data_IF_488479165319
#
_entry.id   IF_488479165319
#
_cell.length_a   1.000
_cell.length_b   1.000
_cell.length_c   1.000
_cell.angle_alpha   90.00
_cell.angle_beta   90.00
_cell.angle_gamma   90.00
#
_symmetry.space_group_name_H-M   'P 1'
#
loop_
_entity.id
_entity.type
_entity.pdbx_description
1 polymer ?
#
# COMPACT_ATOMS: atom_id res chain seq x y z
N UNK A 1 -11.50 -30.46 -20.22
CA UNK A 1 -10.78 -29.93 -18.61
C UNK A 1 -10.16 -29.39 -18.33
N UNK A 2 -8.83 -28.79 -19.45
CA UNK A 2 -8.23 -27.55 -18.94
C UNK A 2 -8.63 -26.17 -18.90
N UNK A 3 -9.53 -25.79 -19.88
CA UNK A 3 -10.40 -24.64 -20.19
C UNK A 3 -11.22 -24.14 -19.03
N UNK A 4 -12.25 -25.26 -18.33
CA UNK A 4 -12.25 -25.41 -16.69
C UNK A 4 -11.48 -24.88 -15.71
N UNK A 5 -10.54 -25.56 -15.79
CA UNK A 5 -9.34 -25.35 -14.36
C UNK A 5 -8.78 -23.79 -14.65
N UNK A 6 -8.51 -23.12 -15.89
CA UNK A 6 -7.78 -22.30 -15.78
C UNK A 6 -9.06 -21.16 -15.67
N UNK A 7 -10.84 -21.39 -15.97
CA UNK A 7 -11.88 -19.99 -15.88
C UNK A 7 -12.05 -19.96 -13.85
N UNK A 8 -11.53 -20.99 -13.61
CA UNK A 8 -12.00 -21.34 -12.48
C UNK A 8 -10.86 -20.36 -11.42
N UNK A 9 -9.31 -20.68 -12.25
CA UNK A 9 -7.90 -20.50 -11.39
C UNK A 9 -8.10 -18.40 -11.65
N UNK A 10 -8.95 -17.95 -13.15
CA UNK A 10 -8.87 -16.92 -13.11
C UNK A 10 -10.15 -15.90 -12.69
N UNK A 11 -10.82 -16.60 -12.25
CA UNK A 11 -12.30 -16.12 -11.37
C UNK A 11 -11.69 -16.53 -9.79
N UNK A 12 -10.95 -16.90 -9.17
CA UNK A 12 -10.55 -16.70 -7.75
C UNK A 12 -9.62 -15.80 -7.98
N UNK A 13 -8.50 -15.48 -9.06
CA UNK A 13 -7.53 -14.85 -9.19
C UNK A 13 -8.13 -13.16 -8.87
N UNK A 14 -9.27 -12.85 -9.93
CA UNK A 14 -10.36 -11.61 -9.99
C UNK A 14 -10.83 -11.32 -8.57
N UNK A 15 -11.12 -12.25 -7.78
CA UNK A 15 -11.48 -12.64 -6.11
C UNK A 15 -10.54 -11.28 -5.23
N UNK A 16 -9.33 -12.25 -5.41
CA UNK A 16 -8.79 -12.14 -4.67
C UNK A 16 -7.50 -10.69 -4.77
N UNK A 17 -7.87 -10.48 -6.16
CA UNK A 17 -7.52 -9.22 -6.66
C UNK A 17 -8.15 -7.43 -6.24
N UNK A 18 -9.74 -8.13 -6.03
CA UNK A 18 -11.15 -7.29 -5.70
C UNK A 18 -10.85 -7.02 -4.08
N UNK A 19 -10.16 -8.22 -3.35
CA UNK A 19 -9.71 -7.58 -2.25
C UNK A 19 -8.76 -7.60 -1.83
N UNK A 20 -7.45 -7.76 -2.36
CA UNK A 20 -6.29 -7.00 -2.16
C UNK A 20 -5.39 -6.35 -3.52
N UNK A 21 -6.00 -5.15 -3.68
CA UNK A 21 -5.48 -4.15 -4.27
C UNK A 21 -4.20 -4.41 -4.49
N UNK A 22 -3.84 -4.09 -6.12
CA UNK A 22 -2.61 -4.52 -6.69
C UNK A 22 -2.45 -2.80 -7.67
N UNK A 23 -3.17 -2.06 -7.78
CA UNK A 23 -2.90 -0.60 -8.38
C UNK A 23 -3.80 0.42 -6.68
N UNK A 24 -2.79 1.45 -7.03
CA UNK A 24 -3.11 2.78 -5.97
C UNK A 24 -4.84 3.16 -6.17
N UNK A 25 -5.15 2.98 -7.49
CA UNK A 25 -6.46 3.36 -7.36
C UNK A 25 -7.84 2.49 -7.22
N UNK A 26 -6.85 0.79 -6.87
CA UNK A 26 -8.16 -0.29 -6.38
C UNK A 26 -7.75 -0.19 -5.09
N UNK A 27 -7.03 0.35 -4.23
CA UNK A 27 -6.22 0.29 -3.07
C UNK A 27 -7.08 1.94 -2.64
N UNK A 28 -7.99 2.72 -3.38
CA UNK A 28 -8.56 3.64 -3.04
C UNK A 28 -9.88 3.70 -2.90
N UNK A 29 -10.38 2.73 -4.32
CA UNK A 29 -11.69 2.30 -4.37
C UNK A 29 -11.96 1.26 -3.33
N UNK A 30 -11.05 0.47 -2.31
CA UNK A 30 -11.27 -0.80 -1.77
C UNK A 30 -12.12 -0.38 -0.12
N UNK A 31 -13.39 -1.08 -0.01
CA UNK A 31 -13.88 -0.94 0.73
C UNK A 31 -13.12 -1.17 2.31
N UNK A 32 -13.08 -0.73 3.37
CA UNK A 32 -12.45 -1.60 4.78
C UNK A 32 -13.12 -2.48 5.24
N UNK A 33 -13.41 -3.53 4.75
CA UNK A 33 -13.73 -5.06 4.89
C UNK A 33 -12.58 -5.77 5.67
N UNK A 34 -13.91 -6.77 7.20
CA UNK A 34 -13.11 -7.80 8.13
C UNK A 34 -12.65 -9.24 7.36
N UNK A 35 -11.39 -9.31 7.84
CA UNK A 35 -10.84 -10.89 7.62
C UNK A 35 -9.82 -10.71 6.52
N UNK A 36 -8.99 -9.63 6.40
CA UNK A 36 -8.06 -9.81 4.88
C UNK A 36 -7.16 -10.45 5.31
N UNK A 37 -6.65 -11.58 6.48
CA UNK A 37 -5.45 -12.13 6.90
C UNK A 37 -5.70 -13.31 5.78
N UNK A 38 -7.06 -14.31 5.50
CA UNK A 38 -7.04 -15.06 5.56
C UNK A 38 -6.98 -15.07 3.88
N UNK A 39 -6.80 -13.86 3.04
CA UNK A 39 -6.32 -13.84 1.84
C UNK A 39 -5.15 -13.84 1.40
N UNK A 40 -4.31 -13.02 2.66
CA UNK A 40 -2.95 -12.89 2.44
C UNK A 40 -2.39 -14.38 2.57
N UNK A 41 -2.64 -15.50 3.33
CA UNK A 41 -2.37 -16.69 3.37
C UNK A 41 -2.84 -17.47 2.03
N UNK A 42 -3.93 -17.23 1.74
CA UNK A 42 -4.49 -17.98 -0.01
C UNK A 42 -3.28 -17.33 -0.69
N UNK A 43 -3.23 -15.96 -0.76
CA UNK A 43 -2.12 -15.89 -1.91
C UNK A 43 -0.87 -16.14 -1.66
N UNK A 44 -0.37 -16.34 -0.45
CA UNK A 44 1.25 -16.89 -0.39
C UNK A 44 1.01 -18.25 -0.60
N UNK A 45 0.24 -18.85 -0.55
CA UNK A 45 0.16 -20.51 -0.53
C UNK A 45 0.32 -20.84 -1.63
N UNK A 46 -0.56 -20.09 -3.03
CA UNK A 46 -0.78 -20.17 -4.35
C UNK A 46 0.31 -19.52 -5.22
N UNK A 47 1.06 -18.71 -4.18
CA UNK A 47 2.30 -18.28 -4.59
C UNK A 47 1.93 -17.33 -5.38
N UNK A 48 0.92 -16.44 -5.29
CA UNK A 48 0.31 -15.22 -5.63
C UNK A 48 0.96 -14.18 -5.66
N UNK A 49 2.11 -13.95 -5.58
CA UNK A 49 3.16 -12.66 -4.77
C UNK A 49 2.59 -11.57 -5.03
N UNK A 50 2.31 -10.90 -6.73
CA UNK A 50 2.15 -9.45 -6.83
C UNK A 50 0.95 -9.07 -6.36
N UNK A 51 0.03 -10.15 -5.27
CA UNK A 51 -0.85 -9.52 -4.34
C UNK A 51 -0.53 -9.30 -2.95
N UNK A 52 0.88 -9.78 -2.87
CA UNK A 52 1.40 -9.68 -1.43
C UNK A 52 1.47 -8.08 -0.66
N UNK A 53 1.94 -6.93 -2.03
CA UNK A 53 2.43 -5.80 -1.07
C UNK A 53 1.06 -5.50 -0.96
N UNK A 54 0.39 -5.00 -1.85
CA UNK A 54 -0.60 -4.33 -1.29
C UNK A 54 -1.61 -4.87 -0.06
N UNK A 55 -2.04 -6.50 0.24
CA UNK A 55 -1.97 -6.67 1.06
C UNK A 55 -1.40 -6.51 2.40
N UNK A 56 -0.48 -6.85 2.76
CA UNK A 56 0.82 -6.44 3.75
C UNK A 56 0.75 -4.71 3.77
N UNK A 57 0.53 -4.04 2.95
CA UNK A 57 0.21 -2.90 3.25
C UNK A 57 -0.97 -2.37 4.14
N UNK A 58 -2.19 -3.14 4.01
CA UNK A 58 -3.62 -3.21 4.57
C UNK A 58 -3.52 -3.60 6.14
N UNK A 59 -2.38 -4.99 6.28
CA UNK A 59 -1.84 -5.36 7.44
C UNK A 59 -1.61 -4.57 8.21
N UNK A 60 -0.74 -4.06 8.07
CA UNK A 60 0.12 -2.63 8.95
C UNK A 60 -0.81 -1.33 9.06
N UNK A 61 -1.83 -1.52 8.70
CA UNK A 61 -3.07 0.01 9.18
C UNK A 61 -4.18 -1.32 10.08
N UNK A 62 -3.52 -2.39 10.57
CA UNK A 62 -4.12 -2.72 11.83
C UNK A 62 -3.05 -2.67 13.36
N UNK A 63 -3.67 -2.68 14.72
CA UNK A 63 -2.82 -2.50 15.72
C UNK A 63 -2.33 -3.79 16.35
N UNK A 64 -1.41 -3.40 16.97
CA UNK A 64 -0.49 -4.78 17.24
C UNK A 64 -1.71 -5.81 18.14
N UNK A 65 -2.11 -5.35 19.01
CA UNK A 65 -3.46 -6.04 19.72
C UNK A 65 -4.28 -6.51 18.66
N UNK A 66 -4.67 -6.11 17.78
CA UNK A 66 -5.22 -6.62 17.11
C UNK A 66 -4.71 -8.06 15.61
N UNK A 67 -3.45 -7.63 15.56
CA UNK A 67 -2.59 -8.55 14.75
C UNK A 67 -2.70 -9.79 15.93
N UNK A 68 -2.12 -9.78 16.87
CA UNK A 68 -1.68 -10.89 17.70
C UNK A 68 -3.53 -11.62 18.00
N UNK A 69 -4.61 -11.44 18.01
CA UNK A 69 -5.57 -11.67 17.52
C UNK A 69 -5.44 -12.92 16.83
N UNK A 70 -4.63 -12.70 15.31
CA UNK A 70 -5.27 -13.54 14.25
C UNK A 70 -4.15 -14.56 14.06
N UNK A 71 -3.14 -14.89 14.86
CA UNK A 71 -2.40 -15.86 14.86
C UNK A 71 -1.60 -16.05 13.91
N UNK A 72 -0.96 -14.75 13.80
CA UNK A 72 -0.21 -14.50 12.33
C UNK A 72 0.99 -15.27 12.30
N UNK A 73 1.46 -15.52 11.47
CA UNK A 73 2.70 -16.96 10.94
C UNK A 73 3.75 -16.24 11.46
N UNK A 74 4.86 -16.14 11.59
CA UNK A 74 5.93 -15.43 11.90
C UNK A 74 6.61 -14.67 10.99
N UNK A 75 6.47 -15.25 9.84
CA UNK A 75 7.23 -14.68 8.47
C UNK A 75 6.29 -13.69 8.23
N UNK A 76 4.76 -13.66 8.31
CA UNK A 76 4.07 -12.51 7.89
C UNK A 76 4.17 -11.81 9.66
N UNK A 77 4.89 -11.97 10.66
CA UNK A 77 4.76 -10.38 11.36
C UNK A 77 5.95 -10.11 11.43
N UNK A 78 7.33 -10.45 10.56
CA UNK A 78 8.66 -9.98 10.39
C UNK A 78 8.23 -9.09 8.87
N UNK A 79 7.37 -9.83 8.44
CA UNK A 79 6.90 -8.29 7.22
C UNK A 79 6.36 -7.72 7.35
N UNK A 80 5.00 -7.66 8.46
CA UNK A 80 4.41 -6.94 9.46
C UNK A 80 5.35 -5.69 9.79
N UNK A 81 6.34 -5.86 10.74
CA UNK A 81 6.89 -5.00 11.56
C UNK A 81 8.36 -3.93 10.47
N UNK A 82 8.80 -5.26 9.35
CA UNK A 82 9.70 -4.58 8.58
C UNK A 82 8.95 -3.00 7.86
N UNK A 83 7.79 -3.35 7.34
CA UNK A 83 6.97 -2.59 6.17
C UNK A 83 6.84 -1.41 7.23
N UNK A 84 6.23 -1.45 8.67
CA UNK A 84 5.97 -0.30 9.59
C UNK A 84 6.70 0.47 9.54
N UNK A 85 7.73 -0.21 10.03
CA UNK A 85 9.16 0.69 10.27
C UNK A 85 9.29 1.13 8.77
N UNK A 86 9.49 1.17 7.63
CA UNK A 86 9.66 1.52 6.34
C UNK A 86 8.15 2.37 5.87
N UNK A 87 7.32 2.30 6.45
CA UNK A 87 6.19 3.34 6.11
C UNK A 87 6.32 4.80 6.84
N UNK A 88 6.58 4.13 8.21
CA UNK A 88 7.14 5.94 9.38
C UNK A 88 7.39 6.81 8.95
N UNK A 89 8.59 6.64 8.16
CA UNK A 89 9.00 7.91 8.11
C UNK A 89 8.57 8.49 6.44
N UNK A 90 7.56 7.77 5.91
CA UNK A 90 7.04 8.13 4.70
C UNK A 90 6.43 10.01 4.88
N UNK A 91 5.86 9.84 5.86
CA UNK A 91 5.00 10.98 6.16
C UNK A 91 5.69 12.49 6.77
N UNK A 92 6.71 12.25 7.40
CA UNK A 92 7.65 13.27 7.02
C UNK A 92 8.44 13.65 5.82
N UNK A 93 8.85 12.83 5.46
CA UNK A 93 9.22 12.82 4.05
C UNK A 93 8.54 13.27 3.07
N UNK A 94 7.02 12.90 3.11
CA UNK A 94 5.97 13.93 2.37
C UNK A 94 6.12 15.74 2.84
N UNK A 95 6.29 15.86 3.78
CA UNK A 95 6.35 17.23 4.53
C UNK A 95 7.34 17.67 3.89
N UNK A 96 8.65 17.32 3.94
CA UNK A 96 9.80 18.08 3.52
C UNK A 96 10.02 17.75 1.98
N UNK A 97 9.56 17.12 1.21
CA UNK A 97 9.93 16.67 -0.13
C UNK A 97 9.08 17.35 -1.12
N UNK A 98 7.43 17.13 -0.33
CA UNK A 98 6.40 17.79 -1.14
C UNK A 98 6.06 19.31 -0.32
N UNK A 99 5.72 19.35 0.56
CA UNK A 99 5.46 20.41 1.08
C UNK A 99 6.12 21.64 1.18
N UNK A 100 7.25 21.47 1.79
CA UNK A 100 8.74 22.50 1.70
C UNK A 100 9.18 22.57 0.33
N UNK A 101 9.10 21.85 -0.53
CA UNK A 101 10.03 21.95 -1.90
C UNK A 101 8.38 23.21 -2.23
N UNK A 102 7.52 22.75 -2.73
CA UNK A 102 6.34 23.00 -3.83
C UNK A 102 5.66 24.93 -2.91
N UNK A 103 6.20 25.01 -1.31
CA UNK A 103 5.64 26.01 -0.44
C UNK A 103 7.23 27.36 -0.92
N UNK A 104 7.59 27.80 0.53
CA UNK A 104 8.00 29.23 0.45
C UNK A 104 9.06 29.12 0.03
N UNK A 105 9.96 27.87 -0.27
CA UNK A 105 11.28 27.80 -1.21
C UNK A 105 11.70 28.08 -2.33
N UNK A 106 10.43 27.87 -3.12
CA UNK A 106 10.65 27.89 -4.37
C UNK A 106 9.19 28.45 -5.21
N UNK A 107 8.13 29.59 -4.37
CA UNK A 107 7.42 29.87 -4.89
C UNK A 107 7.05 31.44 -4.18
N UNK A 108 7.48 32.54 -5.00
CA UNK A 108 7.09 33.60 -4.42
C UNK A 108 5.73 34.35 -4.42
N UNK A 109 4.33 33.82 -5.24
CA UNK A 109 3.62 34.14 -5.15
C UNK A 109 2.65 33.85 -4.09
N UNK A 110 3.05 32.74 -3.49
CA UNK A 110 1.79 32.09 -2.43
C UNK A 110 2.22 31.77 -0.85
N UNK A 111 3.96 32.51 -0.63
CA UNK A 111 4.37 32.41 0.74
C UNK A 111 3.74 32.31 1.92
N UNK A 112 2.71 33.09 2.54
CA UNK A 112 2.36 33.02 3.15
C UNK A 112 1.30 31.92 3.41
N UNK A 113 0.52 31.81 2.95
CA UNK A 113 -0.23 30.72 2.75
C UNK A 113 0.75 29.07 2.75
N UNK A 114 1.64 29.17 2.03
CA UNK A 114 2.60 27.93 2.14
C UNK A 114 3.26 27.90 3.69
N UNK A 115 3.60 28.92 4.40
CA UNK A 115 4.22 28.81 5.76
C UNK A 115 2.99 28.43 6.55
N UNK A 116 1.49 28.59 6.66
CA UNK A 116 0.68 28.26 7.16
C UNK A 116 0.53 26.71 6.79
N UNK A 117 0.30 26.28 5.70
CA UNK A 117 0.27 24.50 4.91
C UNK A 117 1.65 23.72 6.07
N UNK A 118 2.44 24.41 6.12
CA UNK A 118 3.96 23.71 6.38
C UNK A 118 3.64 23.91 8.19
N UNK A 119 3.39 24.62 8.67
CA UNK A 119 2.74 24.94 10.33
C UNK A 119 2.05 23.82 10.49
N UNK A 120 0.78 23.64 9.66
CA UNK A 120 -0.36 22.54 9.90
C UNK A 120 0.52 21.47 9.92
N UNK A 121 0.89 20.99 8.42
CA UNK A 121 1.98 19.60 8.27
C UNK A 121 2.78 19.08 9.59
N UNK A 122 3.22 19.84 9.99
CA UNK A 122 4.48 20.19 11.35
C UNK A 122 3.50 19.77 12.81
N UNK A 123 2.64 20.56 12.60
CA UNK A 123 1.52 19.85 14.06
C UNK A 123 0.72 18.64 13.72
N UNK A 124 0.65 18.48 12.67
CA UNK A 124 -0.32 17.17 12.42
C UNK A 124 1.03 15.87 12.92
N UNK A 125 2.31 15.73 12.36
CA UNK A 125 3.32 15.23 12.62
C UNK A 125 3.84 14.73 14.17
N UNK A 126 3.18 16.12 15.25
CA UNK A 126 3.75 15.99 16.31
C UNK A 126 2.61 15.77 16.77
N UNK A 127 1.11 15.24 16.61
CA UNK A 127 0.47 14.48 17.08
C UNK A 127 0.59 13.24 17.97
N UNK A 128 0.62 13.02 19.27
CA UNK A 128 1.00 11.88 20.02
C UNK A 128 0.04 10.66 19.02
N UNK A 129 -1.30 10.84 18.67
CA UNK A 129 -2.33 10.02 17.95
C UNK A 129 -1.68 9.94 16.66
N UNK A 130 -1.60 10.58 15.92
CA UNK A 130 -0.34 10.60 15.08
C UNK A 130 0.77 9.37 14.74
N UNK A 131 1.08 9.56 15.63
CA UNK A 131 2.62 8.91 16.19
C UNK A 131 2.49 7.46 16.47
N UNK A 132 1.68 7.23 17.29
CA UNK A 132 1.10 6.19 18.14
C UNK A 132 0.38 5.40 17.25
N UNK A 133 -0.28 5.90 16.59
CA UNK A 133 -0.90 4.90 15.51
C UNK A 133 -0.49 3.77 14.57
N UNK A 134 -1.62 2.54 13.88
CA UNK A 134 -1.01 2.50 12.14
C UNK A 134 -0.46 2.99 11.57
N UNK A 135 0.21 3.07 10.73
CA UNK A 135 1.35 3.84 9.94
C UNK A 135 0.29 4.07 8.78
N UNK A 136 -0.86 4.75 8.24
CA UNK A 136 -1.55 4.83 6.70
C UNK A 136 -0.97 6.61 5.87
N UNK A 137 0.40 6.46 5.32
CA UNK A 137 0.78 7.49 4.70
C UNK A 137 -0.38 8.13 3.32
N UNK A 138 -0.49 6.44 2.63
CA UNK A 138 -1.15 6.76 1.30
C UNK A 138 -2.72 7.50 1.58
N UNK A 139 -3.23 7.02 3.06
CA UNK A 139 -4.68 7.87 3.59
C UNK A 139 -4.73 9.27 3.72
N UNK A 140 -3.02 8.99 4.82
CA UNK A 140 -3.40 10.42 5.05
C UNK A 140 -2.83 11.60 4.23
N UNK A 141 -1.93 11.16 3.30
CA UNK A 141 -1.58 12.21 1.65
C UNK A 141 -2.87 12.58 1.30
N UNK A 142 -3.59 11.20 1.11
CA UNK A 142 -5.39 11.91 0.33
C UNK A 142 -5.71 12.72 1.09
N UNK A 143 -6.27 12.21 2.03
CA UNK A 143 -6.88 13.09 2.93
C UNK A 143 -6.47 15.07 2.69
N UNK A 144 -5.15 15.28 3.05
CA UNK A 144 -4.59 16.61 2.29
C UNK A 144 -4.76 16.87 0.67
N UNK A 145 -5.13 15.86 0.08
CA UNK A 145 -5.66 16.04 -1.06
C UNK A 145 -7.30 16.97 -1.20
N UNK A 146 -7.97 16.35 -0.40
CA UNK A 146 -9.25 16.63 -0.51
C UNK A 146 -9.56 17.23 0.40
N UNK A 147 -8.83 17.96 1.11
CA UNK A 147 -9.17 18.90 2.15
C UNK A 147 -8.89 20.37 1.60
N UNK A 148 -9.80 21.21 0.72
CA UNK A 148 -10.23 22.66 0.35
C UNK A 148 -9.75 23.77 1.15
N UNK A 149 -9.38 23.58 2.24
CA UNK A 149 -9.78 24.39 3.14
C UNK A 149 -7.81 24.41 3.19
N UNK A 150 -7.25 23.59 3.71
CA UNK A 150 -5.49 23.38 3.62
C UNK A 150 -5.01 24.53 2.77
N UNK A 151 -5.24 24.39 1.02
CA UNK A 151 -4.85 25.25 0.20
C UNK A 151 -5.74 26.54 0.04
N UNK A 152 -6.25 27.16 1.07
CA UNK A 152 -7.11 28.72 0.98
C UNK A 152 -5.59 30.07 1.15
N UNK A 153 -5.88 30.39 0.00
CA UNK A 153 -4.88 31.24 -0.38
C UNK A 153 -4.00 30.91 -1.37
N UNK A 154 -3.59 29.37 -1.62
CA UNK A 154 -2.97 29.11 -2.84
C UNK A 154 -3.43 29.35 -3.94
N UNK A 155 -2.86 30.28 -4.99
CA UNK A 155 -2.92 30.13 -5.96
C UNK A 155 -3.27 29.23 -7.15
N UNK A 156 -4.14 29.55 -7.81
CA UNK A 156 -4.66 27.95 -8.95
C UNK A 156 -3.10 27.47 -9.70
N UNK A 157 -1.93 28.10 -9.61
CA UNK A 157 -1.03 27.15 -10.55
C UNK A 157 -0.25 26.54 -9.36
N UNK A 158 -0.23 27.18 -8.15
CA UNK A 158 0.71 26.33 -6.64
C UNK A 158 -0.04 25.23 -6.69
N UNK A 159 -1.49 25.67 -6.84
CA UNK A 159 -2.31 24.34 -6.17
C UNK A 159 -2.10 23.08 -6.95
N UNK A 160 -2.08 23.03 -8.57
CA UNK A 160 -2.00 21.95 -9.49
C UNK A 160 -0.90 21.34 -9.26
N UNK A 161 0.09 22.30 -9.35
CA UNK A 161 1.76 21.70 -8.90
C UNK A 161 1.54 20.65 -7.75
N UNK A 162 0.91 21.21 -6.74
CA UNK A 162 1.13 20.58 -5.38
C UNK A 162 0.15 19.01 -5.52
N UNK A 163 -0.91 19.25 -6.36
CA UNK A 163 -1.84 18.45 -6.22
C UNK A 163 -1.14 17.02 -7.25
N UNK A 164 -0.55 17.77 -8.26
CA UNK A 164 0.37 16.45 -8.87
C UNK A 164 1.43 15.89 -8.46
N UNK A 165 2.35 16.88 -7.38
CA UNK A 165 3.31 16.32 -6.43
C UNK A 165 2.81 15.50 -5.24
N UNK A 166 1.47 15.33 -4.50
CA UNK A 166 0.99 14.51 -4.46
C UNK A 166 0.51 13.31 -4.56
N UNK A 167 -0.07 13.22 -6.09
CA UNK A 167 0.00 12.00 -6.76
C UNK A 167 0.98 11.36 -7.31
N UNK A 168 2.17 11.94 -7.47
CA UNK A 168 3.33 11.35 -7.74
C UNK A 168 3.83 10.68 -6.73
N UNK A 169 4.08 11.43 -5.15
CA UNK A 169 4.47 10.89 -4.07
C UNK A 169 3.82 9.47 -3.41
N UNK A 170 2.44 9.44 -3.86
CA UNK A 170 1.78 8.63 -3.29
C UNK A 170 1.83 7.37 -4.40
N UNK A 171 1.62 7.93 -5.36
CA UNK A 171 2.29 6.17 -6.46
C UNK A 171 3.85 5.80 -6.33
N UNK A 172 4.98 6.84 -6.12
CA UNK A 172 5.88 6.33 -5.59
C UNK A 172 5.92 5.65 -4.22
N UNK A 173 5.04 5.90 -2.93
CA UNK A 173 4.69 4.85 -1.84
C UNK A 173 4.87 3.65 -2.91
N UNK A 174 3.56 3.75 -3.69
CA UNK A 174 2.85 2.74 -3.89
C UNK A 174 3.90 1.37 -4.51
N UNK A 175 4.73 2.16 -5.48
CA UNK A 175 5.36 1.77 -6.47
C UNK A 175 6.72 0.62 -5.50
N UNK A 176 7.14 1.36 -4.60
CA UNK A 176 7.78 0.60 -3.78
C UNK A 176 7.35 -0.22 -2.58
N UNK A 177 6.07 -0.45 -2.74
CA UNK A 177 5.53 -1.39 -1.11
C UNK A 177 6.40 -3.18 -1.58
N UNK A 178 6.70 -3.27 -2.35
CA UNK A 178 7.03 -4.75 -2.88
C UNK A 178 8.55 -4.82 -2.05
N UNK A 179 9.14 -3.74 -2.44
CA UNK A 179 10.57 -3.57 -1.78
C UNK A 179 10.61 -3.71 -0.28
N UNK A 180 9.46 -1.95 0.41
CA UNK A 180 9.72 -1.94 1.59
C UNK A 180 9.15 -3.29 2.85
N UNK A 181 8.48 -4.31 1.92
CA UNK A 181 7.76 -5.54 2.31
C UNK A 181 9.18 -6.98 1.90
N UNK A 182 10.22 -6.60 1.48
CA UNK A 182 10.74 -7.58 1.11
C UNK A 182 10.29 -8.89 -0.03
N UNK A 183 9.37 -8.49 -0.27
CA UNK A 183 8.67 -9.15 -1.32
C UNK A 183 9.49 -10.01 -2.71
N UNK A 184 9.94 -8.84 -3.22
CA UNK A 184 10.80 -8.11 -4.20
C UNK A 184 10.45 -6.82 -4.94
N UNK A 185 11.59 -6.68 -5.09
CA UNK A 185 12.36 -5.33 -5.78
C UNK A 185 10.85 -4.22 -6.62
N UNK A 186 10.08 -5.03 -7.53
CA UNK A 186 9.01 -4.45 -8.13
C UNK A 186 8.06 -4.98 -8.17
N UNK A 187 6.80 -4.35 -8.99
CA UNK A 187 5.64 -5.04 -9.29
C UNK A 187 5.53 -5.95 -10.01
N UNK A 188 6.50 -5.15 -11.61
CA UNK A 188 6.49 -6.53 -12.68
C UNK A 188 7.36 -7.48 -12.15
N UNK A 189 8.23 -7.57 -11.47
CA UNK A 189 8.91 -8.88 -11.28
C UNK A 189 7.86 -9.88 -10.66
N UNK A 190 7.03 -9.25 -9.36
CA UNK A 190 6.19 -10.18 -8.84
C UNK A 190 4.99 -10.94 -9.87
N UNK A 191 4.75 -10.03 -10.89
CA UNK A 191 4.13 -10.51 -12.03
C UNK A 191 4.57 -11.59 -12.84
N UNK A 192 5.62 -11.87 -13.07
CA UNK A 192 5.95 -12.48 -13.93
C UNK A 192 6.20 -13.81 -13.36
N UNK A 193 5.95 -13.88 -12.58
CA UNK A 193 5.93 -15.17 -11.45
C UNK A 193 4.80 -15.77 -12.11
N UNK A 194 3.24 -15.47 -12.70
CA UNK A 194 2.38 -15.62 -13.07
C UNK A 194 2.14 -16.66 -13.82
N UNK A 195 3.65 -16.79 -14.85
CA UNK A 195 3.75 -17.36 -15.88
C UNK A 195 4.62 -18.57 -16.14
N UNK A 196 4.93 -19.18 -14.97
CA UNK A 196 6.16 -19.98 -14.45
C UNK A 196 5.31 -21.49 -14.46
N UNK A 197 4.38 -22.17 -15.43
CA UNK A 197 3.38 -22.87 -15.05
C UNK A 197 4.58 -24.18 -13.45
N UNK A 198 3.54 -24.43 -12.75
CA UNK A 198 3.59 -25.28 -12.03
C UNK A 198 3.41 -26.62 -12.92
N UNK A 199 4.49 -27.63 -12.99
CA UNK A 199 4.22 -28.68 -13.56
C UNK A 199 3.50 -29.21 -12.33
N UNK A 200 2.33 -29.96 -13.22
CA UNK A 200 1.08 -30.12 -12.72
C UNK A 200 1.89 -31.66 -11.66
N UNK A 201 1.74 -32.05 -10.30
CA UNK A 201 2.34 -33.37 -9.71
C UNK A 201 1.87 -34.52 -11.04
N UNK A 202 2.92 -35.20 -11.33
CA UNK A 202 2.40 -36.16 -11.95
C UNK A 202 1.57 -37.08 -11.14
N UNK A 203 0.62 -37.29 -11.22
CA UNK A 203 -0.61 -38.31 -10.36
C UNK A 203 0.03 -39.46 -10.30
N UNK A 204 -0.01 -39.40 -8.51
CA UNK A 204 0.52 -40.64 -7.51
C UNK A 204 0.10 -41.48 -8.47
N UNK A 205 1.22 -42.44 -8.77
CA UNK A 205 0.89 -44.05 -9.47
C UNK A 205 0.46 -44.65 -8.16
N UNK A 206 -0.74 -44.77 -8.33
CA UNK A 206 -1.62 -45.98 -7.88
C UNK A 206 -0.82 -47.13 -7.80
N UNK A 207 -0.03 -47.64 -6.85
CA UNK A 207 0.66 -49.25 -6.97
C UNK A 207 -0.49 -50.24 -6.56
N UNK A 208 -0.81 -50.36 -8.08
CA UNK A 208 -1.57 -51.87 -8.09
C UNK A 208 -1.22 -53.01 -7.12
N UNK A 209 -0.63 -53.05 -6.12
CA UNK A 209 -0.11 -54.81 -5.68
C UNK A 209 -1.35 -55.63 -5.34
N UNK A 210 -0.77 -56.86 -6.47
CA UNK A 210 -1.83 -57.81 -6.60
C UNK A 210 -0.11 -59.13 -6.57
#
# INVERSE_FOLDING_TARGET
>A
MKYMVDSIRDSCLALLTSILPVSLEGFDSSKSGSNRFMYLELAEKFNVRFLLPGGYYKLCQLSEERLKKYDVPTDFTLKYYRGRQALQPLCAGFVNDVIATSGPRNQWCCSASWSDVLKTAHKDLRDPTFLSGPPNPLKWILEWKEDRTMLAGVCRRCRKQFLAAIDTYRQNIWESLPQMFGIGSSWEELEVMKVVNYPVPAPASLSSSS
#
